data_IF_926642618065
#
_entry.id   IF_926642618065
#
_cell.length_a   1.000
_cell.length_b   1.000
_cell.length_c   1.000
_cell.angle_alpha   90.00
_cell.angle_beta   90.00
_cell.angle_gamma   90.00
#
_symmetry.space_group_name_H-M   'P 1'
#
loop_
_entity.id
_entity.type
_entity.pdbx_description
1 polymer ?
#
# COMPACT_ATOMS: atom_id res chain seq x y z
N UNK A 1 9.94 5.96 -9.16
CA UNK A 1 9.91 4.59 -8.22
C UNK A 1 8.21 4.88 -7.38
N UNK A 2 7.41 4.40 -7.37
CA UNK A 2 6.14 4.85 -6.22
C UNK A 2 6.35 3.13 -5.66
N UNK A 3 6.12 3.50 -4.22
CA UNK A 3 6.01 2.10 -3.13
C UNK A 3 4.91 2.29 -2.53
N UNK A 4 3.77 1.69 -1.80
CA UNK A 4 2.61 1.93 -1.02
C UNK A 4 2.64 0.15 -0.47
N UNK A 5 2.42 0.57 1.10
CA UNK A 5 2.26 -0.76 1.98
C UNK A 5 1.43 -0.26 3.08
N UNK A 6 1.43 -1.82 3.58
CA UNK A 6 0.53 -1.14 4.96
C UNK A 6 1.11 -1.61 6.43
N UNK A 7 1.35 -1.47 7.10
CA UNK A 7 2.36 -1.49 8.03
C UNK A 7 1.30 -2.05 9.58
N UNK A 8 1.78 -2.02 10.65
CA UNK A 8 1.03 -2.05 11.77
C UNK A 8 -0.12 -2.17 11.51
N UNK A 9 -0.70 -0.52 11.61
CA UNK A 9 -1.86 0.36 11.09
C UNK A 9 -1.48 1.04 10.07
N UNK A 10 -2.37 1.15 8.76
CA UNK A 10 -2.40 2.17 7.93
C UNK A 10 -1.93 1.96 6.88
N UNK A 11 -1.91 2.73 5.71
CA UNK A 11 -1.46 2.96 4.60
C UNK A 11 -0.73 3.97 4.24
N UNK A 12 0.93 3.68 3.68
CA UNK A 12 2.27 4.30 4.03
C UNK A 12 1.99 4.76 2.36
N UNK A 13 2.68 5.68 1.85
CA UNK A 13 3.63 5.65 0.86
C UNK A 13 4.86 6.54 0.54
N UNK A 14 5.48 6.01 -1.04
CA UNK A 14 6.55 6.82 -0.66
C UNK A 14 7.23 7.04 -2.07
N UNK A 15 7.53 8.04 -2.87
CA UNK A 15 7.77 8.96 -4.04
C UNK A 15 9.50 8.27 -3.99
N UNK A 16 10.12 7.87 -5.20
CA UNK A 16 11.64 7.79 -4.95
C UNK A 16 11.37 8.19 -6.41
N UNK A 17 12.55 9.67 -6.96
CA UNK A 17 12.27 10.48 -7.75
C UNK A 17 14.18 10.43 -8.18
N UNK A 18 14.76 9.99 -8.97
CA UNK A 18 16.09 10.27 -9.41
C UNK A 18 16.99 9.60 -8.25
N UNK A 19 16.39 8.18 -7.73
CA UNK A 19 17.38 8.23 -6.50
C UNK A 19 17.18 8.24 -5.46
N UNK A 20 16.26 9.31 -5.65
CA UNK A 20 15.85 10.19 -4.29
C UNK A 20 14.82 10.05 -3.64
N UNK A 21 14.27 10.15 -2.07
CA UNK A 21 13.18 9.73 -1.84
C UNK A 21 12.37 11.62 -1.85
N UNK A 22 11.29 11.31 -2.21
CA UNK A 22 10.59 12.58 -2.37
C UNK A 22 9.97 12.94 -0.67
N UNK A 23 10.35 13.61 -0.18
CA UNK A 23 9.41 13.94 1.08
C UNK A 23 8.81 15.45 1.49
N UNK A 24 8.89 15.92 -0.21
CA UNK A 24 8.09 17.48 0.43
C UNK A 24 8.30 18.42 0.87
N UNK A 25 8.02 19.59 1.11
CA UNK A 25 8.52 20.50 1.67
C UNK A 25 8.31 20.66 2.96
N UNK A 26 7.62 19.73 4.48
CA UNK A 26 7.40 19.57 5.34
C UNK A 26 7.64 18.10 5.61
N UNK A 27 8.26 16.93 4.48
CA UNK A 27 8.43 15.65 5.11
C UNK A 27 7.21 14.83 5.15
N UNK A 28 6.03 15.84 4.53
CA UNK A 28 4.50 14.85 4.50
C UNK A 28 4.99 14.44 2.83
N UNK A 29 5.69 14.31 2.23
CA UNK A 29 4.72 13.81 0.70
C UNK A 29 4.27 12.55 0.74
N UNK A 30 3.35 12.20 0.04
CA UNK A 30 2.62 11.05 -0.01
C UNK A 30 2.20 10.04 0.89
N UNK A 31 0.95 11.07 1.80
CA UNK A 31 0.46 10.18 2.44
C UNK A 31 -1.11 10.16 2.00
N UNK A 32 -0.82 8.68 1.03
CA UNK A 32 -1.41 8.16 0.19
C UNK A 32 -2.56 7.10 0.88
N UNK A 33 -2.29 7.16 2.31
CA UNK A 33 -3.24 6.30 2.93
C UNK A 33 -4.26 7.50 3.57
N UNK A 34 -4.49 8.65 3.15
CA UNK A 34 -5.79 9.67 2.68
C UNK A 34 -6.10 10.03 2.01
N UNK A 35 -6.08 9.65 0.71
CA UNK A 35 -6.18 9.60 -0.79
C UNK A 35 -7.68 8.75 -0.05
N UNK A 36 -9.27 9.76 -0.32
CA UNK A 36 -10.58 9.06 -0.64
C UNK A 36 -10.53 8.15 -1.58
N UNK A 37 -10.67 7.02 -1.91
CA UNK A 37 -10.97 5.71 -2.18
C UNK A 37 -12.92 5.37 -2.37
N UNK A 38 -13.81 6.11 -0.88
CA UNK A 38 -14.93 5.90 -0.73
C UNK A 38 -15.34 7.06 -0.15
N UNK A 39 -15.92 7.76 -0.48
CA UNK A 39 -16.58 8.81 -0.09
C UNK A 39 -17.63 8.82 0.71
N UNK A 40 -18.46 7.49 0.84
CA UNK A 40 -19.45 7.20 1.88
C UNK A 40 -18.72 6.04 2.46
N UNK A 41 -17.84 5.62 2.55
CA UNK A 41 -16.92 4.74 3.47
C UNK A 41 -16.71 4.97 5.42
N UNK A 42 -15.70 4.39 5.64
CA UNK A 42 -15.37 4.43 6.69
C UNK A 42 -15.17 5.59 7.66
N UNK A 43 -15.08 6.34 8.79
CA UNK A 43 -14.20 7.64 9.21
C UNK A 43 -12.67 7.24 8.92
N UNK A 44 -12.05 8.27 8.89
CA UNK A 44 -10.81 8.50 9.35
C UNK A 44 -10.22 8.71 10.50
N UNK A 45 -9.14 8.56 10.80
CA UNK A 45 -8.49 9.54 12.12
C UNK A 45 -7.73 10.76 11.80
N UNK A 46 -7.49 10.85 10.16
CA UNK A 46 -7.64 12.44 9.86
C UNK A 46 -8.54 13.46 9.63
N UNK A 47 -9.55 12.56 9.88
CA UNK A 47 -11.07 13.83 10.06
C UNK A 47 -12.02 13.73 8.66
N UNK A 48 -11.26 12.86 7.79
CA UNK A 48 -12.11 12.65 6.57
C UNK A 48 -12.83 11.28 6.71
N UNK A 49 -13.20 10.78 5.23
CA UNK A 49 -14.00 9.54 4.97
C UNK A 49 -13.62 8.96 4.40
N UNK A 50 -13.86 7.16 4.02
CA UNK A 50 -12.92 6.53 3.27
C UNK A 50 -11.91 6.72 2.39
N UNK A 51 -10.87 7.27 3.45
CA UNK A 51 -9.50 6.89 2.66
C UNK A 51 -9.02 5.90 2.63
N UNK A 52 -7.99 5.82 1.74
CA UNK A 52 -7.40 4.54 2.07
C UNK A 52 -6.94 3.57 3.03
N UNK A 53 -6.56 4.38 4.03
CA UNK A 53 -5.77 3.88 4.77
C UNK A 53 -6.71 3.13 5.40
N UNK A 54 -8.15 3.37 5.67
CA UNK A 54 -9.65 2.57 6.51
C UNK A 54 -10.15 1.92 5.53
N UNK A 55 -9.82 1.64 4.13
CA UNK A 55 -10.34 0.95 3.25
C UNK A 55 -9.86 -0.46 2.14
N UNK A 56 -9.02 -0.30 2.55
CA UNK A 56 -7.13 -1.21 2.54
C UNK A 56 -6.87 -1.43 3.20
N UNK A 57 -6.81 -1.46 4.44
CA UNK A 57 -6.36 -1.58 5.60
C UNK A 57 -6.59 -3.64 6.06
N UNK A 58 -5.86 -4.04 7.12
CA UNK A 58 -6.14 -5.51 7.27
C UNK A 58 -7.49 -5.80 8.14
N UNK A 59 -7.88 -4.57 8.89
CA UNK A 59 -8.85 -4.71 9.44
C UNK A 59 -10.17 -4.55 8.84
N UNK A 60 -9.90 -3.45 7.61
CA UNK A 60 -11.07 -3.29 6.62
C UNK A 60 -11.27 -5.05 5.81
N UNK A 61 -9.97 -6.06 5.48
CA UNK A 61 -10.49 -7.19 5.20
C UNK A 61 -10.84 -8.26 5.93
N UNK A 62 -10.74 -8.24 7.11
CA UNK A 62 -10.96 -9.05 8.19
C UNK A 62 -12.69 -8.58 8.57
N UNK A 63 -12.69 -7.48 8.66
CA UNK A 63 -14.47 -7.16 8.68
C UNK A 63 -15.42 -7.58 7.55
N UNK A 64 -14.47 -6.95 6.11
CA UNK A 64 -15.32 -7.81 5.04
C UNK A 64 -15.42 -8.86 4.63
N UNK A 65 -14.73 -9.56 5.22
CA UNK A 65 -14.88 -11.51 5.45
C UNK A 65 -15.34 -11.66 6.27
N UNK A 66 -16.24 -10.99 7.38
CA UNK A 66 -16.89 -11.56 8.48
C UNK A 66 -15.55 -12.00 9.64
N UNK A 67 -14.90 -11.16 9.96
CA UNK A 67 -14.03 -11.94 11.06
C UNK A 67 -13.96 -11.07 11.77
N UNK A 68 -14.11 -11.43 13.32
CA UNK A 68 -13.39 -10.65 14.31
C UNK A 68 -12.06 -10.50 14.67
N UNK A 69 -11.04 -9.47 14.59
CA UNK A 69 -9.75 -10.13 14.92
C UNK A 69 -9.85 -10.24 16.61
N UNK A 70 -8.36 -11.21 16.53
CA UNK A 70 -8.43 -11.69 17.82
C UNK A 70 -6.93 -10.98 18.77
N UNK A 71 -6.57 -10.87 19.78
CA UNK A 71 -5.59 -10.06 20.12
C UNK A 71 -4.44 -10.98 19.95
N UNK A 72 -3.76 -11.73 19.95
CA UNK A 72 -2.68 -12.66 19.86
C UNK A 72 -1.80 -12.92 18.90
N UNK A 73 -2.04 -11.87 17.61
CA UNK A 73 -1.08 -11.49 16.69
C UNK A 73 -1.66 -10.20 15.80
N UNK A 74 -0.86 -9.68 15.29
CA UNK A 74 -0.69 -8.80 14.40
C UNK A 74 -1.86 -8.53 13.29
N UNK A 75 -2.87 -7.87 12.89
CA UNK A 75 -4.22 -7.74 12.41
C UNK A 75 -3.39 -7.64 10.93
N UNK A 76 -2.01 -7.67 10.63
CA UNK A 76 -1.44 -7.93 9.50
C UNK A 76 -1.24 -9.30 8.96
N UNK A 77 -0.81 -10.15 10.23
CA UNK A 77 -0.60 -11.58 10.00
C UNK A 77 -2.07 -11.85 9.95
N UNK A 78 -2.97 -11.78 10.99
CA UNK A 78 -4.50 -12.25 10.73
C UNK A 78 -5.22 -11.84 8.86
N UNK A 79 -5.36 -11.37 8.60
CA UNK A 79 -5.42 -10.62 7.29
C UNK A 79 -4.61 -11.65 6.31
N UNK A 80 -3.13 -11.66 6.50
CA UNK A 80 -2.26 -12.55 5.49
C UNK A 80 -2.38 -14.32 5.52
N UNK A 81 -2.71 -14.44 7.07
CA UNK A 81 -3.34 -15.99 7.20
C UNK A 81 -4.50 -16.08 6.87
N UNK A 82 -5.50 -14.78 6.70
CA UNK A 82 -6.59 -15.81 6.04
C UNK A 82 -6.74 -15.29 4.43
N UNK A 83 -6.36 -14.62 3.82
CA UNK A 83 -6.16 -14.56 2.97
C UNK A 83 -5.39 -16.20 1.93
N UNK A 84 -4.14 -16.36 2.68
CA UNK A 84 -3.54 -17.28 2.33
C UNK A 84 -4.54 -18.94 2.44
N UNK A 85 -5.20 -18.67 3.63
CA UNK A 85 -5.35 -20.17 4.24
C UNK A 85 -6.67 -20.60 3.63
N UNK A 86 -7.20 -19.28 3.16
CA UNK A 86 -9.40 -19.38 3.44
C UNK A 86 -9.87 -18.55 1.99
N UNK A 87 -8.54 -18.91 0.32
CA UNK A 87 -8.79 -18.04 -0.70
C UNK A 87 -10.22 -18.79 -1.26
N UNK A 88 -10.48 -20.16 -0.47
CA UNK A 88 -11.83 -21.28 -1.58
C UNK A 88 -13.37 -20.91 -0.32
N UNK A 89 -13.11 -20.09 0.76
CA UNK A 89 -14.37 -19.34 0.90
C UNK A 89 -14.45 -17.65 0.21
N UNK A 90 -16.38 -18.20 0.43
CA UNK A 90 -16.66 -16.91 -0.72
C UNK A 90 -16.68 -15.77 -0.35
N UNK A 91 -17.08 -15.31 1.22
CA UNK A 91 -16.58 -14.52 2.21
C UNK A 91 -14.97 -13.68 1.81
N UNK A 92 -14.13 -14.88 1.82
CA UNK A 92 -12.83 -13.82 1.29
C UNK A 92 -12.54 -13.54 0.60
N UNK A 93 -12.90 -14.35 -0.32
CA UNK A 93 -12.91 -13.51 -2.15
C UNK A 93 -13.29 -12.36 -2.43
N UNK A 94 -14.62 -12.39 -1.70
CA UNK A 94 -15.73 -10.71 -2.06
C UNK A 94 -14.95 -9.76 -1.20
N UNK A 95 -14.03 -10.18 0.31
CA UNK A 95 -13.38 -9.38 0.94
C UNK A 95 -11.96 -9.04 0.04
N UNK A 96 -11.40 -9.84 -0.84
CA UNK A 96 -9.94 -9.41 -1.36
C UNK A 96 -10.60 -8.93 -2.76
N UNK A 97 -11.20 -8.83 -3.66
CA UNK A 97 -11.86 -7.77 -4.58
C UNK A 97 -12.50 -6.76 -4.05
N UNK A 98 -12.73 -6.79 -2.91
CA UNK A 98 -13.63 -5.51 -2.42
C UNK A 98 -11.87 -4.20 -1.79
N UNK A 99 -11.02 -4.75 -1.19
CA UNK A 99 -9.76 -4.44 -1.34
C UNK A 99 -9.38 -4.10 -2.22
N UNK A 100 -9.43 -4.85 -3.21
CA UNK A 100 -8.55 -5.06 -4.83
C UNK A 100 -9.09 -3.62 -5.33
N UNK A 101 -10.48 -3.49 -5.37
CA UNK A 101 -10.63 -2.66 -6.00
C UNK A 101 -10.96 -1.10 -5.30
N UNK A 102 -10.46 -0.82 -4.10
CA UNK A 102 -10.40 0.08 -3.38
C UNK A 102 -8.67 1.04 -3.48
N UNK A 103 -7.90 -0.03 -3.62
CA UNK A 103 -6.50 -0.09 -3.68
C UNK A 103 -6.19 0.07 -5.34
N UNK A 104 -7.02 -0.36 -6.23
CA UNK A 104 -6.77 -0.05 -7.48
C UNK A 104 -7.20 1.50 -7.92
N UNK A 105 -8.31 1.81 -7.00
CA UNK A 105 -9.11 3.63 -7.73
C UNK A 105 -7.87 4.35 -6.78
N UNK A 106 -6.86 3.99 -5.50
CA UNK A 106 -6.26 4.80 -5.05
C UNK A 106 -4.80 4.75 -5.64
N UNK A 107 -4.18 3.82 -6.49
CA UNK A 107 -3.18 3.83 -7.40
C UNK A 107 -3.40 4.40 -8.60
N UNK A 108 -4.64 4.00 -9.23
CA UNK A 108 -5.27 4.87 -10.26
C UNK A 108 -5.15 6.41 -10.67
N UNK A 109 -5.67 7.03 -9.11
CA UNK A 109 -5.00 8.36 -9.27
C UNK A 109 -3.53 8.88 -8.65
N UNK A 110 -2.93 8.12 -8.40
CA UNK A 110 -1.34 8.08 -8.24
C UNK A 110 -0.85 8.11 -9.22
N UNK A 111 -1.27 7.06 -10.16
CA UNK A 111 -0.71 6.83 -11.52
C UNK A 111 -1.19 8.11 -12.65
N UNK A 112 -1.65 8.88 -12.57
CA UNK A 112 -2.29 9.43 -13.14
C UNK A 112 -1.69 11.39 -12.84
N UNK A 113 -1.83 11.45 -11.63
CA UNK A 113 -0.87 12.14 -11.01
C UNK A 113 0.94 12.35 -10.98
N UNK A 114 1.16 11.36 -10.71
CA UNK A 114 2.16 11.06 -10.58
C UNK A 114 3.42 10.44 -11.75
N UNK A 115 2.85 9.22 -12.68
CA UNK A 115 3.47 9.15 -13.75
C UNK A 115 4.22 7.90 -13.65
N UNK A 116 4.29 6.93 -12.42
CA UNK A 116 5.73 6.56 -12.08
C UNK A 116 6.17 5.25 -12.77
N UNK A 117 7.71 5.02 -12.91
CA UNK A 117 7.42 3.95 -13.79
C UNK A 117 7.40 2.67 -13.59
N UNK A 118 7.06 2.54 -11.87
CA UNK A 118 6.70 1.08 -11.73
C UNK A 118 6.14 1.25 -9.96
N UNK A 119 6.00 0.77 -9.76
CA UNK A 119 4.25 0.89 -8.41
C UNK A 119 4.89 -0.57 -7.59
N UNK A 120 5.57 -0.88 -6.14
CA UNK A 120 5.94 -1.82 -5.68
C UNK A 120 5.11 -1.63 -4.28
N UNK A 121 4.17 -2.98 -3.85
CA UNK A 121 3.30 -3.30 -3.50
C UNK A 121 3.36 -3.96 -1.89
N UNK A 122 4.10 -3.23 -0.76
CA UNK A 122 4.34 -4.35 0.90
C UNK A 122 2.97 -4.36 1.78
N UNK A 123 3.67 -4.88 2.25
CA UNK A 123 2.48 -5.59 3.85
C UNK A 123 0.89 -6.09 2.85
N UNK A 124 -0.15 -6.10 3.56
CA UNK A 124 -1.14 -6.59 2.58
C UNK A 124 -1.43 -6.74 1.66
N UNK A 125 -0.76 -5.39 1.06
CA UNK A 125 -1.01 -4.68 -0.61
C UNK A 125 -0.44 -6.12 -1.38
N UNK A 126 0.94 -6.22 -1.13
CA UNK A 126 1.38 -7.72 -1.76
C UNK A 126 0.61 -8.51 -1.58
N UNK A 127 0.30 -9.14 -0.36
CA UNK A 127 -0.83 -10.51 -0.47
C UNK A 127 -1.82 -10.01 -1.25
N UNK A 128 -2.42 -8.63 -1.55
CA UNK A 128 -4.07 -8.68 -2.47
C UNK A 128 -3.56 -8.94 -4.01
N UNK A 129 -2.28 -8.41 -4.37
CA UNK A 129 -1.70 -8.28 -5.36
C UNK A 129 -1.11 -10.22 -5.59
N UNK A 130 -0.86 -10.30 -4.81
CA UNK A 130 -0.76 -12.12 -5.19
C UNK A 130 -2.09 -12.73 -5.23
N UNK A 131 -2.82 -12.55 -4.65
CA UNK A 131 -4.56 -13.06 -4.68
C UNK A 131 -5.40 -12.83 -5.64
N UNK A 132 -4.94 -11.24 -6.41
CA UNK A 132 -5.82 -10.60 -7.70
C UNK A 132 -5.33 -10.06 -8.16
N UNK A 133 -3.98 -10.47 -8.92
CA UNK A 133 -3.04 -9.19 -10.05
C UNK A 133 -3.94 -8.74 -11.06
N UNK A 134 -4.58 -9.72 -11.65
CA UNK A 134 -5.26 -9.67 -12.93
C UNK A 134 -6.93 -8.31 -12.72
N UNK A 135 -7.36 -8.48 -11.31
CA UNK A 135 -8.22 -7.77 -11.25
C UNK A 135 -7.95 -6.45 -10.69
N UNK A 136 -6.27 -6.45 -9.93
CA UNK A 136 -5.94 -4.80 -9.32
C UNK A 136 -4.99 -4.20 -10.95
N UNK A 137 -4.69 -4.85 -11.43
CA UNK A 137 -4.66 -4.47 -13.19
C UNK A 137 -5.54 -3.70 -13.55
N UNK A 138 -6.37 -4.62 -13.96
CA UNK A 138 -7.85 -3.96 -14.67
C UNK A 138 -8.39 -2.93 -13.57
N UNK A 139 -8.72 -2.94 -12.94
CA UNK A 139 -8.91 -1.30 -12.22
C UNK A 139 -8.35 -0.26 -12.19
N UNK A 140 -7.05 -0.39 -12.32
CA UNK A 140 -5.55 0.82 -12.46
C UNK A 140 -5.87 0.66 -13.47
N UNK A 141 -5.82 0.24 -14.85
CA UNK A 141 -5.90 0.02 -16.14
C UNK A 141 -7.27 1.13 -16.71
N UNK A 142 -8.67 0.70 -16.26
CA UNK A 142 -9.43 1.33 -16.64
C UNK A 142 -10.08 2.72 -16.25
N UNK A 143 -8.92 2.91 -15.02
CA UNK A 143 -9.35 4.55 -13.96
C UNK A 143 -8.11 5.22 -14.40
N UNK A 144 -7.22 4.94 -15.30
CA UNK A 144 -5.89 5.57 -15.57
C UNK A 144 -5.94 6.03 -17.07
N UNK A 145 -5.68 7.24 -17.16
CA UNK A 145 -4.89 7.43 -18.86
C UNK A 145 -4.19 6.85 -19.27
N UNK A 146 -2.94 6.47 -18.57
CA UNK A 146 -1.85 6.13 -18.94
C UNK A 146 -1.97 4.40 -18.78
N UNK A 147 -2.57 3.74 -17.69
CA UNK A 147 -3.02 2.19 -17.87
C UNK A 147 -3.34 1.61 -19.01
N UNK A 148 -4.18 2.82 -20.33
CA UNK A 148 -4.72 2.02 -21.19
C UNK A 148 -3.42 2.21 -22.70
N UNK A 149 -2.38 3.21 -22.23
CA UNK A 149 -1.75 3.45 -23.22
C UNK A 149 0.21 2.15 -23.31
N UNK A 150 0.11 1.99 -21.62
CA UNK A 150 1.69 1.52 -21.50
C UNK A 150 1.44 0.97 -20.45
N UNK A 151 0.65 -0.05 -19.40
CA UNK A 151 0.83 -0.09 -18.34
C UNK A 151 1.74 -0.10 -17.00
N UNK A 152 1.11 0.54 -16.30
CA UNK A 152 2.09 0.76 -14.94
C UNK A 152 2.95 -0.40 -14.55
N UNK A 153 3.88 -1.04 -14.32
CA UNK A 153 4.47 -2.41 -13.78
C UNK A 153 3.78 -2.36 -12.26
N UNK A 154 2.81 -2.86 -11.59
CA UNK A 154 2.77 -3.10 -10.70
C UNK A 154 3.63 -4.41 -9.93
N UNK A 155 4.16 -4.88 -8.99
CA UNK A 155 5.19 -5.37 -8.53
C UNK A 155 5.05 -5.94 -7.32
N UNK A 156 4.95 -7.18 -6.45
CA UNK A 156 5.34 -7.44 -5.08
C UNK A 156 6.72 -7.10 -4.37
N UNK A 157 6.50 -6.34 -3.34
CA UNK A 157 8.06 -5.91 -2.45
C UNK A 157 8.82 -7.75 -2.56
N UNK A 158 9.72 -7.52 -2.78
CA UNK A 158 10.76 -8.71 -2.06
C UNK A 158 11.72 -8.90 -0.88
N UNK A 159 11.41 -7.83 -0.70
CA UNK A 159 12.27 -7.25 0.52
C UNK A 159 11.31 -7.51 1.95
N UNK A 160 11.50 -8.92 2.92
CA UNK A 160 11.18 -9.23 3.91
C UNK A 160 11.77 -8.14 4.92
N UNK A 161 11.02 -7.52 6.10
CA UNK A 161 11.36 -6.39 6.57
C UNK A 161 11.80 -4.87 6.91
N UNK A 162 11.16 -5.00 5.41
CA UNK A 162 11.57 -3.71 4.34
C UNK A 162 11.34 -2.59 5.25
N UNK A 163 10.64 -2.38 6.22
CA UNK A 163 10.61 -1.09 6.92
C UNK A 163 11.51 -0.70 7.82
N UNK A 164 12.34 -2.09 8.21
CA UNK A 164 13.84 -1.67 9.13
C UNK A 164 14.15 -2.01 8.37
N UNK A 165 14.49 -2.76 7.01
CA UNK A 165 16.04 -2.15 6.29
C UNK A 165 16.19 -0.79 5.75
N UNK A 166 14.99 -0.04 5.58
CA UNK A 166 14.79 1.21 5.02
C UNK A 166 15.00 2.41 6.06
N UNK A 167 14.76 1.78 7.29
CA UNK A 167 15.26 2.48 8.51
C UNK A 167 16.65 2.24 8.86
N UNK A 168 17.17 1.12 8.55
CA UNK A 168 18.20 1.08 8.64
C UNK A 168 19.13 1.86 7.70
N UNK A 169 19.22 2.00 6.62
CA UNK A 169 19.81 2.47 5.65
C UNK A 169 19.29 4.56 6.00
N UNK A 170 18.34 4.63 6.07
CA UNK A 170 18.25 6.57 6.71
C UNK A 170 19.67 6.17 7.35
N UNK A 171 19.26 5.75 8.37
CA UNK A 171 20.20 5.95 9.85
C UNK A 171 21.72 6.00 9.54
N UNK A 172 22.44 5.18 8.53
CA UNK A 172 23.33 4.88 8.09
C UNK A 172 23.62 6.46 6.42
N UNK A 173 22.76 6.48 6.33
CA UNK A 173 23.08 7.63 4.71
C UNK A 173 23.61 8.96 5.17
N UNK A 174 24.14 9.35 5.86
CA UNK A 174 24.86 9.88 6.03
C UNK A 174 26.27 10.04 6.45
N UNK A 175 26.55 8.62 6.96
CA UNK A 175 27.81 8.12 6.41
C UNK A 175 28.16 7.61 5.41
N UNK A 176 26.87 7.15 4.33
CA UNK A 176 27.35 6.62 3.30
C UNK A 176 27.62 7.82 2.37
N UNK A 177 26.70 9.02 2.36
CA UNK A 177 27.04 9.74 1.30
C UNK A 177 28.00 10.70 1.71
N UNK A 178 28.80 10.57 3.19
CA UNK A 178 29.77 11.76 3.69
C UNK A 178 30.23 10.77 4.76
N UNK A 179 31.69 9.77 4.66
CA UNK A 179 32.22 8.76 5.73
C UNK A 179 33.38 9.70 6.78
N UNK A 180 33.50 10.92 6.15
CA UNK A 180 34.76 12.15 6.81
C UNK A 180 33.81 12.98 7.68
N UNK A 181 32.48 13.30 7.98
CA UNK A 181 31.78 14.17 8.16
C UNK A 181 31.01 13.46 9.20
N UNK A 182 30.43 12.88 9.31
CA UNK A 182 29.39 11.72 10.02
C UNK A 182 29.95 11.82 11.21
N UNK A 183 28.50 12.29 12.22
CA UNK A 183 29.36 11.80 14.11
C UNK A 183 29.09 10.82 13.97
N UNK A 184 30.17 10.17 15.18
CA UNK A 184 30.68 8.82 15.55
C UNK A 184 29.68 8.46 16.65
#
# INVERSE_FOLDING_TARGET
LLCVATGHRGVGGALVLDGRLHTGSSGLALEVGHLTVNPEGRPCHCGSRGCLDVEADPLALLTAAGRAPGPEVSLLKQADDLIRGHHDDPAVRTAVQMLVDRLGLGLAGLVNILNPDRIILGGLHRTLLEAAPDRLRAVVADRSLWGQSGGVPILPCTLDHNSLVGAAELAWQPVLDDPLTAPA
#
